data_IF_074021765201
#
_entry.id   IF_074021765201
#
_cell.length_a   1.000
_cell.length_b   1.000
_cell.length_c   1.000
_cell.angle_alpha   90.00
_cell.angle_beta   90.00
_cell.angle_gamma   90.00
#
_symmetry.space_group_name_H-M   'P 1'
#
loop_
_entity.id
_entity.type
_entity.pdbx_description
1 polymer ?
#
# COMPACT_ATOMS: atom_id res chain seq x y z
N UNK A 1 24.96 8.74 34.15
CA UNK A 1 23.82 7.90 34.15
C UNK A 1 22.46 8.35 34.28
N UNK A 2 22.18 9.35 33.71
CA UNK A 2 20.38 9.39 33.79
C UNK A 2 19.51 9.47 32.85
N UNK A 3 20.33 9.72 31.53
CA UNK A 3 19.54 9.36 30.34
C UNK A 3 19.71 8.08 29.77
N UNK A 4 19.92 6.87 30.29
CA UNK A 4 19.83 5.54 29.39
C UNK A 4 18.35 5.30 29.84
N UNK A 5 18.06 5.37 30.89
CA UNK A 5 16.97 4.42 31.90
C UNK A 5 15.63 4.52 30.94
N UNK A 6 15.53 5.90 30.34
CA UNK A 6 14.24 5.94 29.29
C UNK A 6 14.23 5.25 28.30
N UNK A 7 15.52 4.83 27.92
CA UNK A 7 15.60 3.89 26.27
C UNK A 7 14.94 2.32 26.41
N UNK A 8 15.52 2.06 28.13
CA UNK A 8 15.37 0.34 28.19
C UNK A 8 13.63 0.76 28.44
N UNK A 9 12.61 1.20 28.65
CA UNK A 9 11.36 1.15 29.00
C UNK A 9 10.86 0.66 27.57
N UNK A 10 11.30 0.94 26.77
CA UNK A 10 10.64 0.26 25.09
C UNK A 10 10.47 -0.67 24.51
N UNK A 11 11.15 -1.82 25.07
CA UNK A 11 11.42 -2.98 24.50
C UNK A 11 10.91 -4.02 25.38
N UNK A 12 9.84 -3.68 26.46
CA UNK A 12 8.78 -4.93 26.90
C UNK A 12 7.72 -5.70 25.71
N UNK A 13 7.76 -6.86 25.61
CA UNK A 13 7.28 -7.12 24.34
C UNK A 13 5.86 -7.00 24.69
N UNK A 14 5.09 -7.22 23.49
CA UNK A 14 3.39 -7.24 23.35
C UNK A 14 2.94 -8.38 23.84
N UNK A 15 3.19 -8.52 25.42
CA UNK A 15 2.04 -9.73 26.25
C UNK A 15 1.19 -9.10 26.63
N UNK A 16 -0.20 -9.17 26.41
CA UNK A 16 -1.42 -9.06 27.24
C UNK A 16 -1.72 -7.73 27.84
N UNK A 17 -3.07 -7.46 26.32
CA UNK A 17 -3.68 -6.44 26.91
C UNK A 17 -4.46 -6.95 27.50
N UNK A 18 -4.52 -6.91 28.74
CA UNK A 18 -5.46 -6.84 29.89
C UNK A 18 -6.57 -5.81 29.66
N UNK A 19 -7.64 -6.28 29.23
CA UNK A 19 -9.06 -4.95 29.27
C UNK A 19 -9.34 -5.22 30.99
N UNK A 20 -8.85 -3.63 31.49
CA UNK A 20 -9.42 -3.09 32.53
C UNK A 20 -10.94 -2.95 32.22
N UNK A 21 -12.55 -3.51 33.05
CA UNK A 21 -13.73 -2.89 32.70
C UNK A 21 -13.77 -1.43 33.30
N UNK A 22 -13.77 -0.31 32.78
CA UNK A 22 -13.61 0.65 32.95
C UNK A 22 -13.23 2.00 31.78
N UNK A 23 -14.10 2.33 31.26
CA UNK A 23 -14.00 3.14 30.16
C UNK A 23 -12.84 2.56 28.65
N UNK A 24 -14.17 2.31 27.72
CA UNK A 24 -13.55 1.93 26.48
C UNK A 24 -12.87 3.13 25.77
N UNK A 25 -11.57 3.28 25.53
CA UNK A 25 -11.03 4.44 24.31
C UNK A 25 -10.96 3.20 23.45
N UNK A 26 -11.70 3.60 22.59
CA UNK A 26 -11.14 2.90 21.34
C UNK A 26 -10.40 3.42 20.04
N UNK A 27 -9.28 2.65 20.42
CA UNK A 27 -8.04 2.82 19.65
C UNK A 27 -8.53 2.86 17.97
N UNK A 28 -8.31 3.65 17.41
CA UNK A 28 -7.75 4.06 15.78
C UNK A 28 -6.35 4.98 16.06
N UNK A 29 -5.09 4.78 16.29
CA UNK A 29 -3.99 5.91 16.23
C UNK A 29 -4.23 7.54 15.95
N UNK A 30 -4.98 8.02 16.72
CA UNK A 30 -4.46 9.45 16.45
C UNK A 30 -3.43 9.93 17.52
N UNK A 31 -2.82 9.21 18.66
CA UNK A 31 -2.05 9.32 19.47
C UNK A 31 -0.41 9.28 18.86
N UNK A 32 -0.55 9.87 17.60
CA UNK A 32 1.28 10.45 16.64
C UNK A 32 1.13 11.72 16.33
N UNK A 33 -0.35 12.23 16.27
CA UNK A 33 -0.20 13.59 15.60
C UNK A 33 -0.75 14.84 16.85
N UNK A 34 0.43 14.50 17.94
CA UNK A 34 0.10 15.59 18.94
C UNK A 34 1.49 16.83 18.05
N UNK A 35 1.08 17.14 16.55
CA UNK A 35 1.92 18.09 16.48
C UNK A 35 1.63 19.64 16.72
N UNK A 36 2.16 20.03 17.95
CA UNK A 36 1.54 21.38 18.91
C UNK A 36 1.88 22.47 17.45
N UNK A 37 2.08 21.99 16.21
CA UNK A 37 2.11 23.46 15.25
C UNK A 37 1.13 23.23 14.72
N UNK A 38 0.35 22.32 14.22
CA UNK A 38 -1.15 21.89 13.89
C UNK A 38 -2.47 22.51 14.83
N UNK A 39 -2.35 22.27 15.70
CA UNK A 39 -3.28 23.03 16.38
C UNK A 39 -3.06 24.28 16.33
N UNK A 40 -2.00 24.80 16.47
CA UNK A 40 -1.50 26.68 16.52
C UNK A 40 -2.22 27.39 14.89
N UNK A 41 -1.80 26.64 14.40
CA UNK A 41 -2.21 26.96 12.73
C UNK A 41 -3.54 26.83 12.00
N UNK A 42 -4.40 26.01 12.60
CA UNK A 42 -6.12 25.76 12.18
C UNK A 42 -7.12 26.22 13.24
N UNK A 43 -7.03 26.88 13.41
CA UNK A 43 -8.44 27.58 14.04
C UNK A 43 -9.56 26.74 13.93
N UNK A 44 -10.02 25.80 14.24
CA UNK A 44 -10.93 24.74 14.12
C UNK A 44 -11.81 25.69 15.06
N UNK A 45 -13.02 26.36 14.09
CA UNK A 45 -14.49 27.02 14.62
C UNK A 45 -15.52 25.86 14.78
N UNK A 46 -16.11 25.44 16.04
CA UNK A 46 -16.69 24.55 16.19
C UNK A 46 -17.74 24.92 15.64
N UNK A 47 -18.16 23.82 14.62
CA UNK A 47 -19.41 24.23 14.08
C UNK A 47 -20.80 24.31 15.01
N UNK A 48 -21.68 25.03 15.32
CA UNK A 48 -22.57 25.45 15.97
C UNK A 48 -23.65 24.70 15.46
N UNK A 49 -23.75 23.09 16.28
CA UNK A 49 -24.72 22.18 15.87
C UNK A 49 -24.75 20.84 17.37
N UNK A 50 -25.82 20.57 17.57
CA UNK A 50 -25.41 19.11 18.27
C UNK A 50 -25.06 18.41 17.49
N UNK A 51 -23.71 17.69 17.10
CA UNK A 51 -22.71 17.13 16.33
C UNK A 51 -23.61 15.99 16.14
N UNK A 52 -23.79 14.94 15.72
CA UNK A 52 -24.97 13.63 15.75
C UNK A 52 -23.28 12.65 15.93
N UNK A 53 -23.34 12.21 16.87
CA UNK A 53 -22.40 10.98 17.85
C UNK A 53 -22.63 9.68 16.71
N UNK A 54 -21.35 9.14 15.74
CA UNK A 54 -22.00 8.11 15.08
C UNK A 54 -21.31 7.18 16.18
N UNK A 55 -22.27 6.02 16.36
CA UNK A 55 -22.41 4.43 17.24
C UNK A 55 -21.05 3.66 16.62
N UNK A 56 -20.54 3.10 17.60
CA UNK A 56 -19.49 1.85 16.80
C UNK A 56 -20.20 1.43 15.28
N UNK A 57 -21.68 0.67 15.20
CA UNK A 57 -22.28 -0.01 14.25
C UNK A 57 -22.44 1.22 13.33
N UNK A 58 -23.00 2.47 13.83
CA UNK A 58 -22.85 3.36 12.44
C UNK A 58 -21.55 3.48 11.60
N UNK A 59 -20.42 3.36 12.08
CA UNK A 59 -19.25 3.85 11.60
C UNK A 59 -18.68 2.44 10.93
N UNK A 60 -18.95 1.26 11.66
CA UNK A 60 -19.17 -0.13 10.58
C UNK A 60 -19.65 -0.27 9.57
N UNK A 61 -20.78 0.09 9.56
CA UNK A 61 -21.47 -0.09 8.30
C UNK A 61 -21.12 1.17 7.40
N UNK A 62 -21.17 2.42 7.85
CA UNK A 62 -19.65 3.44 7.01
C UNK A 62 -19.07 2.99 6.38
N UNK A 63 -18.35 2.24 6.94
CA UNK A 63 -16.96 1.53 6.31
C UNK A 63 -17.16 0.67 5.03
N UNK A 64 -17.94 -0.31 5.74
CA UNK A 64 -18.52 -1.34 4.60
C UNK A 64 -18.89 -0.86 3.33
N UNK A 65 -20.27 0.14 3.36
CA UNK A 65 -20.65 0.99 2.73
C UNK A 65 -19.81 1.80 1.70
N UNK A 66 -18.62 2.65 2.21
CA UNK A 66 -17.51 2.89 1.61
C UNK A 66 -16.30 1.47 0.74
N UNK A 67 -16.37 0.92 1.68
CA UNK A 67 -15.32 -0.54 0.83
C UNK A 67 -16.03 -1.59 -0.41
N UNK A 68 -17.63 -1.10 -0.50
CA UNK A 68 -18.63 -1.54 -1.87
C UNK A 68 -19.02 -3.59 -1.21
N UNK A 69 -19.34 -3.21 0.09
CA UNK A 69 -19.27 -4.35 1.05
C UNK A 69 -20.72 -5.02 1.49
N UNK A 70 -21.23 -3.45 1.59
CA UNK A 70 -22.60 -3.83 1.93
C UNK A 70 -23.86 -4.31 0.51
N UNK A 71 -23.21 -3.72 -0.42
CA UNK A 71 -23.71 -3.92 -2.17
C UNK A 71 -22.81 -4.44 -2.96
N UNK A 72 -23.20 -4.89 -3.90
CA UNK A 72 -21.98 -4.88 -4.84
C UNK A 72 -22.58 -3.62 -5.84
N UNK A 73 -21.43 -2.80 -6.54
CA UNK A 73 -21.76 -1.58 -7.01
C UNK A 73 -21.60 -2.22 -8.81
N UNK A 74 -22.35 -1.28 -8.98
CA UNK A 74 -22.25 -0.96 -10.83
C UNK A 74 -21.29 -0.14 -11.18
N UNK A 75 -20.11 -0.03 -10.91
CA UNK A 75 -19.03 0.80 -11.02
C UNK A 75 -18.10 0.56 -12.52
N UNK A 76 -17.11 1.19 -12.83
CA UNK A 76 -16.56 0.48 -13.69
C UNK A 76 -15.03 0.15 -12.77
N UNK A 77 -14.28 -1.35 -13.11
CA UNK A 77 -13.26 -1.39 -12.18
C UNK A 77 -12.33 -0.62 -11.65
N UNK A 78 -11.99 0.38 -12.23
CA UNK A 78 -10.71 1.44 -12.11
C UNK A 78 -11.35 2.52 -10.63
N UNK A 79 -12.76 2.62 -11.07
CA UNK A 79 -13.63 3.57 -9.99
C UNK A 79 -13.71 3.18 -8.97
N UNK A 80 -14.21 1.53 -8.92
CA UNK A 80 -14.14 0.73 -7.72
C UNK A 80 -12.79 0.74 -6.70
N UNK A 81 -11.46 0.59 -7.81
CA UNK A 81 -10.43 0.27 -7.16
C UNK A 81 -10.06 1.76 -6.44
N UNK A 82 -10.21 2.99 -7.29
CA UNK A 82 -9.97 4.16 -6.26
C UNK A 82 -10.81 4.30 -5.12
N UNK A 83 -12.15 3.96 -5.44
CA UNK A 83 -12.87 3.76 -3.98
C UNK A 83 -12.51 3.33 -2.73
N UNK A 84 -12.02 2.15 -2.99
CA UNK A 84 -11.40 1.12 -1.92
C UNK A 84 -10.28 1.99 -2.02
N UNK A 85 -9.70 2.54 -2.59
CA UNK A 85 -7.99 2.68 -2.88
C UNK A 85 -6.93 1.95 -2.88
N UNK A 86 -7.02 0.54 -2.71
CA UNK A 86 -6.63 -0.54 -3.29
C UNK A 86 -6.72 -1.66 -3.05
N UNK A 87 -6.46 -2.88 -3.65
CA UNK A 87 -6.58 -4.03 -3.13
C UNK A 87 -5.30 -4.58 -2.95
N UNK A 88 -4.87 -5.40 -1.83
CA UNK A 88 -3.56 -6.23 -2.09
C UNK A 88 -3.86 -7.61 -2.66
N UNK A 89 -2.59 -8.13 -3.24
CA UNK A 89 -2.49 -9.03 -4.49
C UNK A 89 -1.69 -9.63 -4.31
N UNK A 90 -0.88 -10.15 -2.70
CA UNK A 90 0.22 -10.77 -2.59
C UNK A 90 -0.02 -12.07 -3.62
N UNK A 91 -1.42 -12.66 -4.01
CA UNK A 91 -1.78 -13.82 -4.29
C UNK A 91 -2.72 -13.44 -5.24
N UNK A 92 -2.14 -13.48 -6.60
CA UNK A 92 -2.67 -12.83 -7.61
C UNK A 92 -4.59 -12.74 -7.81
N UNK A 93 -4.76 -14.19 -7.59
CA UNK A 93 -6.76 -14.21 -7.27
C UNK A 93 -7.37 -13.58 -6.11
N UNK A 94 -6.49 -13.46 -4.96
CA UNK A 94 -7.41 -12.10 -4.08
C UNK A 94 -7.61 -10.76 -4.33
N UNK A 95 -6.82 -10.58 -5.63
CA UNK A 95 -7.64 -9.50 -6.42
C UNK A 95 -9.07 -9.44 -7.06
N UNK A 96 -8.68 -10.43 -7.75
CA UNK A 96 -9.82 -11.05 -8.65
C UNK A 96 -11.45 -11.10 -7.72
N UNK A 97 -11.06 -11.65 -6.65
CA UNK A 97 -12.25 -12.55 -5.25
C UNK A 97 -12.30 -10.85 -4.94
N UNK A 98 -11.44 -10.65 -4.75
CA UNK A 98 -11.58 -9.20 -4.01
C UNK A 98 -13.05 -7.93 -4.82
N UNK A 99 -12.36 -7.84 -6.33
CA UNK A 99 -13.54 -7.24 -7.00
C UNK A 99 -14.75 -8.20 -7.35
N UNK A 100 -14.78 -8.93 -7.25
CA UNK A 100 -15.98 -9.97 -7.47
C UNK A 100 -17.25 -9.66 -6.75
N UNK A 101 -16.13 -9.89 -5.24
CA UNK A 101 -17.44 -9.36 -4.22
C UNK A 101 -17.57 -7.93 -3.64
N UNK A 102 -17.45 -7.27 -4.57
CA UNK A 102 -17.68 -5.69 -5.02
C UNK A 102 -18.40 -4.43 -6.04
N UNK A 103 -18.00 -5.62 -7.09
CA UNK A 103 -18.85 -5.24 -8.42
C UNK A 103 -19.41 -6.07 -9.02
N UNK A 104 -20.97 -5.45 -9.30
CA UNK A 104 -21.97 -6.46 -10.31
C UNK A 104 -21.12 -6.76 -11.33
N UNK A 105 -21.60 -7.54 -11.89
CA UNK A 105 -21.04 -8.70 -13.27
C UNK A 105 -19.93 -8.28 -13.16
N UNK A 106 -19.11 -8.94 -12.38
CA UNK A 106 -17.57 -9.09 -12.29
C UNK A 106 -17.40 -10.40 -12.98
N UNK A 107 -16.55 -9.89 -13.94
CA UNK A 107 -15.89 -11.21 -14.37
C UNK A 107 -14.20 -11.29 -14.76
N UNK A 108 -13.35 -12.25 -14.65
CA UNK A 108 -12.16 -12.65 -14.18
C UNK A 108 -11.28 -12.07 -15.25
N UNK A 109 -11.89 -11.88 -16.33
CA UNK A 109 -11.15 -11.54 -17.77
C UNK A 109 -11.55 -9.51 -17.77
N UNK A 110 -12.23 -8.90 -16.86
CA UNK A 110 -12.21 -7.60 -16.75
C UNK A 110 -10.99 -6.80 -15.70
N UNK A 111 -10.68 -7.85 -14.76
CA UNK A 111 -9.75 -7.50 -14.49
C UNK A 111 -8.18 -7.44 -15.03
N UNK A 112 -7.93 -9.02 -15.93
CA UNK A 112 -6.98 -9.11 -16.71
C UNK A 112 -6.65 -8.12 -17.73
N UNK A 113 -7.63 -7.68 -18.50
CA UNK A 113 -7.78 -6.75 -19.55
C UNK A 113 -7.73 -5.28 -18.97
N UNK A 114 -7.92 -4.94 -17.20
CA UNK A 114 -7.72 -3.66 -17.10
C UNK A 114 -6.60 -3.51 -16.96
N UNK A 115 -5.26 -4.67 -16.27
CA UNK A 115 -4.09 -4.87 -16.40
C UNK A 115 -3.44 -4.44 -17.48
N UNK A 116 -3.52 -5.43 -18.55
CA UNK A 116 -3.32 -5.38 -19.67
C UNK A 116 -3.52 -3.50 -20.50
N UNK A 117 -4.57 -3.48 -20.35
CA UNK A 117 -4.53 -1.85 -20.74
C UNK A 117 -4.55 -0.77 -19.80
N UNK A 118 -3.38 -1.13 -19.28
CA UNK A 118 -2.84 -0.09 -17.94
C UNK A 118 -4.18 0.63 -17.27
N UNK A 119 -5.10 0.44 -17.17
CA UNK A 119 -6.44 1.75 -16.40
C UNK A 119 -6.29 0.74 -14.85
N UNK A 120 -5.22 0.10 -14.10
CA UNK A 120 -5.36 -0.19 -13.19
C UNK A 120 -4.08 -0.99 -12.95
N UNK A 121 -3.18 -1.01 -12.06
CA UNK A 121 -1.55 -1.26 -11.85
C UNK A 121 -1.39 -2.23 -11.07
N UNK A 122 -0.75 -3.11 -10.70
CA UNK A 122 0.02 -4.32 -9.84
C UNK A 122 1.09 -4.01 -9.64
N UNK A 123 1.51 -3.50 -8.05
CA UNK A 123 2.72 -2.76 -7.73
C UNK A 123 3.06 -3.02 -6.16
N UNK A 124 4.18 -3.44 -5.98
CA UNK A 124 4.61 -2.92 -4.56
C UNK A 124 4.06 -1.81 -3.89
N UNK A 125 3.74 -1.49 -3.17
CA UNK A 125 2.76 -0.12 -2.07
C UNK A 125 2.67 -0.45 -0.62
N UNK A 126 1.58 -0.15 -0.45
CA UNK A 126 1.24 0.02 1.23
C UNK A 126 2.26 -1.10 1.86
N UNK A 127 2.35 -0.88 2.96
CA UNK A 127 3.54 -1.70 3.93
C UNK A 127 4.47 -2.98 3.16
N UNK A 128 4.91 -2.47 2.10
CA UNK A 128 6.04 -2.95 0.90
C UNK A 128 5.07 -4.67 0.27
N UNK A 129 3.64 -4.34 0.27
CA UNK A 129 3.03 -5.34 0.28
C UNK A 129 2.74 -5.20 -1.07
N UNK A 130 2.03 -6.14 -1.91
CA UNK A 130 1.85 -6.13 -3.73
C UNK A 130 0.21 -5.52 -3.45
N UNK A 131 -0.15 -4.57 -4.15
CA UNK A 131 -1.77 -3.89 -4.41
C UNK A 131 -1.64 -4.07 -5.78
N UNK A 132 -3.33 -4.09 -6.03
CA UNK A 132 -4.07 -3.59 -7.24
C UNK A 132 -4.02 -2.38 -7.25
N UNK A 133 -4.15 -1.02 -7.55
CA UNK A 133 -4.49 0.27 -7.70
C UNK A 133 -4.81 0.47 -8.80
N UNK A 134 -5.54 1.86 -9.17
CA UNK A 134 -6.31 3.06 -10.28
C UNK A 134 -4.58 3.55 -10.72
N UNK A 135 -4.33 3.18 -12.06
CA UNK A 135 -2.98 4.13 -12.93
C UNK A 135 -3.35 5.38 -12.27
N UNK A 136 -4.56 6.23 -11.96
CA UNK A 136 -4.20 7.63 -11.52
C UNK A 136 -4.38 7.57 -9.78
N UNK A 137 -4.41 6.46 -9.24
CA UNK A 137 -4.03 7.08 -7.69
C UNK A 137 -2.71 6.45 -7.39
N UNK A 138 -2.18 5.25 -8.28
CA UNK A 138 -0.73 5.06 -8.36
C UNK A 138 0.14 5.84 -7.83
N UNK A 139 0.45 7.24 -8.39
CA UNK A 139 1.31 7.90 -8.17
C UNK A 139 1.51 8.87 -7.26
N UNK A 140 -0.34 9.46 -7.09
CA UNK A 140 0.26 10.21 -5.17
C UNK A 140 0.14 8.82 -4.33
N UNK A 141 -0.38 8.20 -4.23
CA UNK A 141 0.24 6.68 -3.10
C UNK A 141 1.11 6.76 -3.10
N UNK A 142 2.09 5.92 -3.88
CA UNK A 142 3.48 5.94 -4.16
C UNK A 142 4.47 7.04 -3.46
N UNK A 143 3.95 8.57 -3.72
CA UNK A 143 4.87 9.60 -3.11
C UNK A 143 4.46 9.30 -1.88
N UNK A 144 3.25 9.39 -1.38
CA UNK A 144 2.96 9.55 -0.18
C UNK A 144 3.37 8.41 0.58
N UNK A 145 3.67 7.61 0.70
CA UNK A 145 4.07 6.53 1.04
C UNK A 145 5.72 6.17 1.07
N UNK A 146 6.11 6.72 0.22
CA UNK A 146 8.21 6.68 0.10
C UNK A 146 8.65 6.71 1.31
N UNK A 147 8.57 7.28 2.24
CA UNK A 147 9.52 7.69 3.08
C UNK A 147 9.36 6.70 4.03
N UNK A 148 7.99 6.36 4.61
CA UNK A 148 7.54 5.03 5.47
C UNK A 148 8.26 4.15 5.39
N UNK A 149 8.05 3.53 3.72
CA UNK A 149 8.39 2.30 2.73
C UNK A 149 10.01 2.29 2.96
N UNK A 150 10.95 3.31 3.35
CA UNK A 150 12.08 3.20 3.42
C UNK A 150 12.45 2.81 4.53
N UNK A 151 12.45 3.61 5.21
CA UNK A 151 12.51 3.92 6.88
C UNK A 151 11.95 2.25 7.78
N UNK A 152 10.72 1.46 7.22
CA UNK A 152 10.63 0.04 7.43
C UNK A 152 11.41 -0.73 7.34
N UNK A 153 12.38 -0.54 5.99
CA UNK A 153 13.45 -1.29 5.11
C UNK A 153 14.85 -1.19 6.30
N UNK A 154 14.95 0.07 6.82
CA UNK A 154 16.35 0.79 7.62
C UNK A 154 16.06 -0.32 8.65
N UNK A 155 14.89 -0.04 8.88
CA UNK A 155 14.60 -0.85 10.66
C UNK A 155 14.68 -2.46 10.49
N UNK A 156 13.88 -2.89 9.48
CA UNK A 156 13.81 -4.08 9.93
C UNK A 156 14.86 -4.96 8.61
N UNK A 157 14.70 -4.60 7.90
CA UNK A 157 16.26 -5.12 6.98
C UNK A 157 17.43 -4.70 6.69
N UNK A 158 17.73 -3.96 7.76
CA UNK A 158 19.24 -3.14 7.76
C UNK A 158 19.33 -2.78 6.70
N UNK A 159 18.49 -2.14 5.98
CA UNK A 159 19.08 -1.40 4.24
C UNK A 159 19.86 -0.07 4.48
N UNK A 160 20.68 -0.19 3.86
CA UNK A 160 21.65 0.63 3.49
C UNK A 160 21.22 2.01 2.41
N UNK A 161 20.81 2.90 2.38
CA UNK A 161 20.76 3.63 1.79
C UNK A 161 21.37 4.05 0.51
N UNK A 162 22.62 4.47 0.92
CA UNK A 162 23.48 4.40 -0.71
C UNK A 162 24.06 3.22 -0.82
N UNK A 163 23.51 2.35 -0.90
CA UNK A 163 23.83 0.61 -1.82
C UNK A 163 22.91 0.78 -2.63
N UNK A 164 21.73 0.75 -1.97
CA UNK A 164 19.89 1.11 -3.03
C UNK A 164 20.13 1.74 -3.48
N UNK A 165 20.28 3.23 -3.34
CA UNK A 165 20.39 4.27 -4.30
C UNK A 165 21.51 3.59 -5.31
N UNK A 166 22.39 3.01 -5.27
CA UNK A 166 23.36 2.69 -6.64
C UNK A 166 22.31 1.72 -7.11
N UNK A 167 22.14 1.08 -6.69
CA UNK A 167 21.27 -0.27 -7.15
C UNK A 167 19.95 -0.11 -7.91
N UNK A 168 19.25 0.78 -7.41
CA UNK A 168 18.44 1.30 -7.89
C UNK A 168 18.41 2.07 -9.39
N UNK A 169 19.50 3.26 -8.88
CA UNK A 169 20.02 3.85 -10.69
C UNK A 169 20.28 3.13 -11.48
N UNK A 170 21.01 1.98 -11.35
CA UNK A 170 21.44 0.84 -12.17
C UNK A 170 20.27 0.29 -12.79
N UNK A 171 19.50 -0.19 -11.80
CA UNK A 171 18.19 -1.39 -12.39
C UNK A 171 16.88 -0.13 -13.47
N UNK A 172 17.01 1.19 -13.12
CA UNK A 172 16.49 2.21 -13.61
C UNK A 172 17.19 2.14 -15.45
N UNK A 173 18.41 2.47 -15.59
CA UNK A 173 18.87 2.39 -16.27
C UNK A 173 18.77 1.27 -17.61
N UNK A 174 18.61 -0.11 -16.80
CA UNK A 174 18.51 -1.36 -17.47
C UNK A 174 16.87 -1.34 -17.56
N UNK A 175 15.84 -0.93 -17.17
CA UNK A 175 14.39 -0.92 -17.21
C UNK A 175 13.92 0.49 -18.24
N UNK A 176 14.74 1.39 -18.19
CA UNK A 176 14.50 2.12 -19.45
C UNK A 176 13.58 2.31 -21.06
N UNK A 177 13.28 3.19 -21.33
CA UNK A 177 12.77 2.55 -22.41
C UNK A 177 11.41 1.83 -22.46
N UNK A 178 10.62 1.08 -21.81
CA UNK A 178 9.94 -0.04 -21.13
C UNK A 178 10.30 -1.31 -21.51
N UNK A 179 11.83 -1.50 -21.77
CA UNK A 179 12.18 -2.84 -20.78
C UNK A 179 11.98 -3.48 -19.91
N UNK A 180 11.69 -4.47 -19.75
CA UNK A 180 11.04 -5.59 -18.92
C UNK A 180 12.32 -6.57 -18.61
N UNK A 181 12.48 -7.16 -17.30
CA UNK A 181 12.93 -8.31 -17.01
C UNK A 181 12.14 -9.19 -15.87
N UNK A 182 12.50 -10.34 -16.05
CA UNK A 182 11.66 -11.30 -15.11
C UNK A 182 12.50 -11.53 -13.95
N UNK A 183 11.83 -11.54 -12.39
CA UNK A 183 12.61 -12.04 -10.89
C UNK A 183 13.77 -12.49 -11.34
N UNK A 184 13.99 -13.99 -12.02
CA UNK A 184 15.17 -14.83 -12.35
C UNK A 184 16.08 -13.78 -13.15
N UNK A 185 15.79 -13.21 -13.78
CA UNK A 185 16.69 -12.20 -15.01
C UNK A 185 17.63 -11.05 -13.87
N UNK A 186 16.37 -10.57 -13.30
CA UNK A 186 17.29 -9.31 -11.74
C UNK A 186 18.10 -10.33 -11.34
N UNK A 187 17.28 -11.12 -10.52
CA UNK A 187 18.52 -11.89 -9.51
C UNK A 187 19.44 -12.24 -10.35
N UNK A 188 19.90 -13.11 -11.54
CA UNK A 188 20.79 -12.90 -12.16
C UNK A 188 21.77 -11.92 -12.41
N UNK A 189 21.75 -10.62 -12.56
CA UNK A 189 22.46 -9.82 -12.35
C UNK A 189 23.22 -9.17 -11.19
N UNK A 190 23.06 -10.11 -10.30
CA UNK A 190 24.15 -10.06 -9.10
C UNK A 190 23.40 -8.86 -8.06
N UNK A 191 23.95 -8.75 -6.78
CA UNK A 191 24.15 -7.54 -5.84
C UNK A 191 23.98 -6.19 -6.03
N UNK A 192 25.02 -5.90 -7.02
CA UNK A 192 25.06 -4.49 -7.95
C UNK A 192 24.14 -4.24 -8.41
N UNK A 193 23.22 -4.84 -8.46
CA UNK A 193 21.48 -4.26 -9.10
C UNK A 193 20.96 -4.57 -8.70
N UNK A 194 20.50 -6.10 -8.35
CA UNK A 194 19.12 -6.54 -7.57
C UNK A 194 19.88 -7.15 -6.37
N UNK A 195 19.15 -6.46 -5.05
CA UNK A 195 18.98 -7.09 -3.65
C UNK A 195 18.22 -6.74 -2.96
N UNK A 196 18.00 -7.41 -1.90
CA UNK A 196 16.63 -7.86 -1.52
C UNK A 196 16.54 -6.00 -0.64
N UNK A 197 15.40 -5.70 -1.27
CA UNK A 197 15.02 -4.58 -0.89
C UNK A 197 15.21 -3.29 -1.86
N UNK A 198 16.14 -3.58 -3.13
CA UNK A 198 16.47 -2.54 -4.27
C UNK A 198 14.59 -2.09 -4.85
N UNK A 199 13.45 -3.29 -4.97
CA UNK A 199 11.93 -3.09 -4.83
C UNK A 199 11.33 -2.16 -4.32
N UNK A 200 11.64 -1.23 -3.10
CA UNK A 200 11.71 -0.04 -2.23
C UNK A 200 12.11 1.40 -2.67
N UNK A 201 13.44 0.95 -3.58
CA UNK A 201 13.81 1.97 -4.03
C UNK A 201 13.70 2.65 -5.60
N UNK A 202 13.25 1.33 -6.10
CA UNK A 202 12.80 1.31 -7.67
C UNK A 202 11.21 1.42 -7.57
N UNK A 203 10.51 2.63 -8.56
CA UNK A 203 9.21 2.42 -8.45
C UNK A 203 8.38 1.26 -9.47
N UNK A 204 8.82 0.20 -9.05
CA UNK A 204 8.40 -1.05 -10.21
C UNK A 204 7.15 -1.46 -10.17
N UNK A 205 6.48 -1.65 -11.40
CA UNK A 205 5.20 -2.00 -11.65
C UNK A 205 5.66 -3.75 -12.17
N UNK A 206 3.90 -4.65 -12.04
CA UNK A 206 4.23 -6.10 -12.56
C UNK A 206 3.30 -5.90 -13.50
N UNK A 207 3.87 -6.30 -15.20
CA UNK A 207 3.44 -6.25 -16.62
C UNK A 207 2.95 -7.43 -16.80
N UNK A 208 1.54 -7.32 -17.16
CA UNK A 208 0.65 -8.44 -17.95
C UNK A 208 1.85 -8.84 -18.77
N UNK A 209 1.22 -10.10 -19.08
CA UNK A 209 0.46 -11.62 -18.39
C UNK A 209 0.58 -11.62 -16.98
N UNK A 210 1.84 -11.38 -16.39
CA UNK A 210 2.34 -11.62 -15.16
C UNK A 210 1.40 -11.22 -13.90
N UNK A 211 1.32 -12.24 -13.32
CA UNK A 211 0.17 -11.95 -11.64
C UNK A 211 -1.40 -11.66 -12.39
N UNK A 212 -1.53 -12.42 -13.34
CA UNK A 212 -2.83 -12.24 -13.54
C UNK A 212 -3.98 -14.14 -13.08
N UNK A 213 -5.10 -14.53 -13.39
CA UNK A 213 -5.41 -15.45 -12.54
C UNK A 213 -5.12 -16.74 -13.25
N UNK A 214 -4.32 -16.31 -14.56
CA UNK A 214 -4.06 -17.74 -15.60
C UNK A 214 -2.93 -17.61 -15.34
N UNK A 215 -1.99 -16.45 -14.84
CA UNK A 215 -0.59 -16.63 -15.03
C UNK A 215 -0.09 -16.18 -13.31
N UNK A 216 -0.70 -16.83 -12.57
CA UNK A 216 -0.67 -16.06 -11.01
C UNK A 216 1.43 -16.07 -10.61
N UNK A 217 1.81 -16.26 -11.27
CA UNK A 217 3.52 -16.06 -11.20
C UNK A 217 3.47 -14.44 -11.34
N UNK A 218 3.60 -13.32 -10.51
CA UNK A 218 3.59 -11.82 -11.03
C UNK A 218 4.94 -11.39 -11.01
N UNK A 219 5.83 -12.60 -11.48
CA UNK A 219 7.45 -12.38 -11.44
C UNK A 219 7.86 -10.96 -12.83
N UNK A 220 7.04 -11.10 -14.10
CA UNK A 220 7.60 -9.68 -15.02
C UNK A 220 7.46 -8.19 -13.96
N UNK A 221 8.40 -7.83 -13.97
CA UNK A 221 8.61 -6.19 -13.79
C UNK A 221 9.14 -5.48 -14.97
N UNK A 222 8.14 -4.01 -14.86
CA UNK A 222 8.93 -2.71 -15.41
C UNK A 222 8.87 -1.70 -14.85
N UNK A 223 9.72 -0.36 -15.19
CA UNK A 223 9.34 0.80 -14.27
C UNK A 223 8.01 1.18 -14.56
N UNK A 224 7.31 1.79 -13.49
CA UNK A 224 6.26 2.81 -13.41
C UNK A 224 6.15 4.24 -14.43
N UNK A 225 7.24 4.55 -14.43
CA UNK A 225 7.60 5.72 -15.18
C UNK A 225 7.34 5.81 -16.81
N UNK A 226 7.62 4.79 -17.46
CA UNK A 226 7.30 3.94 -18.93
C UNK A 226 5.98 3.37 -18.75
N UNK A 227 5.55 2.90 -17.91
CA UNK A 227 4.22 1.88 -17.92
C UNK A 227 2.77 2.86 -17.76
N UNK A 228 3.05 3.63 -16.86
CA UNK A 228 1.81 5.01 -16.56
C UNK A 228 2.03 5.74 -17.49
#
# INVERSE_FOLDING_TARGET
MRRLERLACLLREPREQGLRPGGVLLGIALDRLGDDVHRRTVTWRPVAGSQRVLTERALNRAVLARQLLLERAKLPLARAAERVGCLQTQYAPSAYIGFWSRLEGFEREQLTRALERRSVVQAMMMRNTIHVASSRDYWPMILAIRAERKAWARRVQQAEDRELERAAAKLRKLLAGGETLRLRELQALGRIVWRPGTAIWVDLVRVPPSGTWERRRADLYGLAEDWL
#
